data_IF_925902645800
#
_entry.id   IF_925902645800
#
_cell.length_a   1.000
_cell.length_b   1.000
_cell.length_c   1.000
_cell.angle_alpha   90.00
_cell.angle_beta   90.00
_cell.angle_gamma   90.00
#
_symmetry.space_group_name_H-M   'P 1'
#
loop_
_entity.id
_entity.type
_entity.pdbx_description
1 polymer ?
#
# COMPACT_ATOMS: atom_id res chain seq x y z
N UNK A 1 23.99 58.28 2.88
CA UNK A 1 23.14 57.54 2.68
C UNK A 1 23.49 56.17 3.03
N UNK A 2 23.41 55.19 4.14
CA UNK A 2 23.85 54.12 4.35
C UNK A 2 22.70 52.93 4.27
N UNK A 3 22.48 52.06 3.36
CA UNK A 3 21.85 51.03 3.09
C UNK A 3 21.87 50.11 4.53
N UNK A 4 21.08 49.52 5.76
CA UNK A 4 20.92 48.60 6.71
C UNK A 4 20.42 47.31 6.00
N UNK A 5 21.22 46.46 6.44
CA UNK A 5 20.44 44.99 5.63
C UNK A 5 19.64 44.32 7.28
N UNK A 6 18.17 44.12 6.64
CA UNK A 6 17.15 43.45 7.38
C UNK A 6 18.19 42.21 7.62
N UNK A 7 18.49 41.78 8.17
CA UNK A 7 18.84 40.24 9.05
C UNK A 7 17.77 40.16 10.05
N UNK A 8 16.85 39.05 9.64
CA UNK A 8 15.96 38.26 10.58
C UNK A 8 14.74 37.47 9.61
N UNK A 9 14.80 36.57 9.18
CA UNK A 9 13.48 35.58 9.49
C UNK A 9 13.90 33.87 8.31
N UNK A 10 14.86 34.07 8.14
CA UNK A 10 15.54 32.74 7.12
C UNK A 10 16.03 31.56 8.02
N UNK A 11 16.01 32.24 9.18
CA UNK A 11 17.06 30.85 9.88
C UNK A 11 15.29 30.01 11.07
N UNK A 12 14.24 30.43 11.19
CA UNK A 12 13.59 29.46 12.19
C UNK A 12 12.44 28.46 11.19
N UNK A 13 12.49 28.36 9.81
CA UNK A 13 12.10 27.07 9.15
C UNK A 13 12.81 25.84 9.45
N UNK A 14 13.89 26.21 8.36
CA UNK A 14 14.99 25.32 8.54
C UNK A 14 15.09 24.61 10.35
N UNK A 15 14.58 24.67 11.57
CA UNK A 15 14.60 24.48 12.69
C UNK A 15 13.32 23.19 12.61
N UNK A 16 12.38 23.38 12.24
CA UNK A 16 11.04 22.65 12.02
C UNK A 16 11.47 21.67 11.32
N UNK A 17 12.16 21.51 9.98
CA UNK A 17 12.42 19.69 8.90
C UNK A 17 13.30 19.52 9.97
N UNK A 18 14.28 19.97 10.17
CA UNK A 18 15.61 19.06 11.20
C UNK A 18 14.99 18.14 12.01
N UNK A 19 13.88 18.75 12.85
CA UNK A 19 13.52 18.07 14.07
C UNK A 19 12.39 16.94 13.66
N UNK A 20 12.11 16.85 12.81
CA UNK A 20 11.00 15.80 12.10
C UNK A 20 12.14 14.79 11.57
N UNK A 21 13.01 14.70 10.75
CA UNK A 21 14.36 14.16 10.69
C UNK A 21 14.79 13.61 12.08
N UNK A 22 15.42 14.60 12.73
CA UNK A 22 15.90 14.05 14.46
C UNK A 22 14.65 13.49 14.69
N UNK A 23 13.23 13.46 15.32
CA UNK A 23 12.84 13.07 15.86
C UNK A 23 12.87 11.20 14.66
N UNK A 24 12.32 10.81 13.32
CA UNK A 24 12.48 9.92 13.08
C UNK A 24 13.49 8.79 13.01
N UNK A 25 14.86 9.88 12.99
CA UNK A 25 16.20 9.23 13.64
C UNK A 25 16.44 8.97 14.46
N UNK A 26 15.72 9.27 15.87
CA UNK A 26 15.62 8.95 17.37
C UNK A 26 15.02 7.99 17.34
N UNK A 27 13.58 7.90 16.64
CA UNK A 27 12.61 7.00 16.94
C UNK A 27 13.29 5.88 16.28
N UNK A 28 13.78 5.65 15.29
CA UNK A 28 14.10 4.95 14.65
C UNK A 28 15.39 4.24 15.65
N UNK A 29 16.46 4.89 15.98
CA UNK A 29 17.87 4.79 17.23
C UNK A 29 17.50 4.39 18.36
N UNK A 30 15.94 5.13 18.90
CA UNK A 30 15.99 4.56 20.00
C UNK A 30 14.84 2.85 19.75
N UNK A 31 14.42 2.66 18.86
CA UNK A 31 13.89 1.32 19.04
C UNK A 31 15.19 -0.28 18.36
N UNK A 32 16.17 0.63 17.76
CA UNK A 32 17.30 0.12 17.49
C UNK A 32 18.37 -0.23 18.45
N UNK A 33 18.17 0.51 19.35
CA UNK A 33 19.18 0.80 20.83
C UNK A 33 18.74 -0.12 21.52
N UNK A 34 17.19 0.00 21.81
CA UNK A 34 16.74 -0.97 22.57
C UNK A 34 16.61 -2.26 22.09
N UNK A 35 17.05 -2.76 21.36
CA UNK A 35 16.61 -3.88 20.29
C UNK A 35 17.97 -5.06 21.35
N UNK A 36 17.00 -6.00 22.39
CA UNK A 36 17.52 -6.79 22.70
C UNK A 36 16.90 -8.41 21.99
N UNK A 37 17.55 -8.68 21.42
CA UNK A 37 17.30 -10.11 20.80
C UNK A 37 16.94 -11.09 21.78
N UNK A 38 15.39 -11.22 21.35
CA UNK A 38 14.90 -12.17 22.53
C UNK A 38 15.70 -13.08 22.73
N UNK A 39 15.89 -13.81 23.86
CA UNK A 39 16.36 -14.56 24.22
C UNK A 39 16.06 -15.55 24.24
N UNK A 40 16.16 -16.75 23.12
CA UNK A 40 15.57 -18.29 23.11
C UNK A 40 15.05 -18.43 24.37
N UNK A 41 13.90 -18.49 24.61
CA UNK A 41 13.17 -19.46 25.59
C UNK A 41 14.03 -20.63 25.39
N UNK A 42 14.41 -21.16 25.79
CA UNK A 42 14.87 -22.89 26.10
C UNK A 42 13.59 -23.50 25.83
N UNK A 43 12.78 -24.11 24.81
CA UNK A 43 11.95 -25.11 25.01
C UNK A 43 12.28 -25.72 26.32
N UNK A 44 12.14 -25.51 27.13
CA UNK A 44 11.91 -27.17 28.07
C UNK A 44 10.57 -28.37 28.01
N UNK A 45 11.05 -29.10 26.81
CA UNK A 45 10.02 -29.86 26.56
C UNK A 45 9.37 -30.69 27.87
N UNK A 46 8.28 -30.17 28.09
CA UNK A 46 7.64 -30.82 29.13
C UNK A 46 6.66 -31.57 28.21
N UNK A 47 6.39 -32.65 27.35
CA UNK A 47 5.56 -33.74 26.78
C UNK A 47 4.52 -33.77 27.78
N UNK A 48 3.17 -32.59 28.41
CA UNK A 48 2.14 -33.48 28.70
C UNK A 48 1.28 -33.54 27.65
N UNK A 49 1.08 -34.50 26.57
CA UNK A 49 -0.06 -34.96 25.70
C UNK A 49 -1.34 -34.72 26.34
N UNK A 50 -1.98 -33.43 26.01
CA UNK A 50 -2.61 -33.03 26.12
C UNK A 50 -3.95 -33.06 24.65
N UNK A 51 -4.57 -34.86 24.64
CA UNK A 51 -5.54 -34.83 23.96
C UNK A 51 -6.30 -33.70 23.57
N UNK A 52 -6.70 -33.21 22.36
CA UNK A 52 -8.09 -32.99 21.93
C UNK A 52 -9.25 -32.06 22.69
N UNK A 53 -8.13 -30.72 23.01
CA UNK A 53 -9.28 -29.31 23.08
C UNK A 53 -8.97 -28.60 21.32
N UNK A 54 -10.12 -28.62 20.83
CA UNK A 54 -9.90 -27.90 19.79
C UNK A 54 -9.79 -26.29 20.00
N UNK A 55 -8.79 -26.03 19.57
CA UNK A 55 -8.27 -24.45 19.54
C UNK A 55 -9.34 -23.61 18.73
N UNK A 56 -10.27 -23.22 19.38
CA UNK A 56 -11.10 -22.33 18.61
C UNK A 56 -10.33 -21.15 18.29
N UNK A 57 -10.00 -21.16 16.27
CA UNK A 57 -9.66 -20.37 16.02
C UNK A 57 -10.20 -18.62 15.84
N UNK A 58 -9.39 -17.81 15.80
CA UNK A 58 -9.78 -16.55 16.05
C UNK A 58 -10.53 -16.34 14.29
N UNK A 59 -11.98 -16.00 13.88
CA UNK A 59 -12.08 -15.84 12.61
C UNK A 59 -12.46 -14.19 12.37
N UNK A 60 -11.49 -13.60 12.21
CA UNK A 60 -11.72 -12.29 12.00
C UNK A 60 -12.62 -12.13 10.73
N UNK A 61 -13.76 -11.34 10.91
CA UNK A 61 -14.47 -10.83 9.30
C UNK A 61 -13.68 -9.95 8.57
N UNK A 62 -12.61 -8.89 9.18
CA UNK A 62 -12.08 -8.23 8.54
C UNK A 62 -10.76 -7.90 9.01
N UNK A 63 -9.59 -8.31 8.29
CA UNK A 63 -7.93 -7.64 8.72
C UNK A 63 -7.55 -6.87 8.21
N UNK A 64 -7.39 -5.94 9.34
CA UNK A 64 -6.30 -4.33 8.32
C UNK A 64 -4.89 -4.79 8.31
N UNK A 65 -4.38 -4.45 7.15
CA UNK A 65 -2.78 -4.87 6.76
C UNK A 65 -2.24 -3.25 6.68
N UNK A 66 -1.72 -3.02 7.86
CA UNK A 66 -0.34 -1.83 7.71
C UNK A 66 0.82 -1.75 7.78
N UNK A 67 1.29 -1.32 7.28
CA UNK A 67 3.08 -0.86 6.89
C UNK A 67 4.20 -1.00 8.02
N UNK A 68 3.38 0.51 8.53
CA UNK A 68 4.24 1.01 9.56
C UNK A 68 3.19 1.58 10.19
N UNK A 69 4.17 2.25 11.79
CA UNK A 69 3.55 2.88 12.42
C UNK A 69 2.40 3.84 12.06
N UNK A 70 2.62 4.70 11.12
CA UNK A 70 1.77 5.90 11.13
C UNK A 70 0.41 5.40 10.44
N UNK A 71 0.58 4.47 10.05
CA UNK A 71 -0.68 4.19 9.20
C UNK A 71 -1.29 3.05 10.10
N UNK A 72 -0.39 2.06 11.24
CA UNK A 72 -1.56 1.61 11.76
C UNK A 72 -1.94 2.22 13.30
N UNK A 73 -1.34 3.19 13.45
CA UNK A 73 -1.65 4.19 15.11
C UNK A 73 -2.88 4.67 15.02
N UNK A 74 -3.01 5.28 13.78
CA UNK A 74 -4.07 6.25 13.14
C UNK A 74 -5.75 4.88 13.65
N UNK A 75 -5.58 3.70 13.32
CA UNK A 75 -6.85 2.41 13.99
C UNK A 75 -6.65 2.54 15.59
N UNK A 76 -5.72 1.85 16.27
CA UNK A 76 -5.25 1.97 17.54
C UNK A 76 -5.93 3.16 18.11
N UNK A 77 -5.36 4.52 18.02
CA UNK A 77 -6.07 5.57 18.55
C UNK A 77 -7.49 5.68 18.22
N UNK A 78 -8.50 5.76 16.93
CA UNK A 78 -9.62 6.15 16.64
C UNK A 78 -10.18 5.51 16.93
N UNK A 79 -10.25 3.50 16.44
CA UNK A 79 -11.24 2.82 16.44
C UNK A 79 -12.05 2.77 18.23
N UNK A 80 -11.51 2.92 19.13
CA UNK A 80 -12.07 2.55 20.49
C UNK A 80 -13.04 4.10 20.22
N UNK A 81 -12.85 5.04 20.08
CA UNK A 81 -13.74 5.93 19.88
C UNK A 81 -15.04 6.01 18.86
N UNK A 82 -15.27 4.64 18.00
CA UNK A 82 -16.42 4.66 17.36
C UNK A 82 -17.08 3.18 18.46
N UNK A 83 -17.91 2.73 17.68
CA UNK A 83 -18.81 1.38 18.44
C UNK A 83 -18.02 0.00 17.77
N UNK A 84 -17.20 -0.02 17.47
CA UNK A 84 -16.20 -1.46 16.94
C UNK A 84 -15.16 -2.01 17.81
N UNK A 85 -15.04 -1.01 18.63
CA UNK A 85 -14.34 -1.49 20.18
C UNK A 85 -12.57 -1.54 20.00
N UNK A 86 -11.97 -2.19 20.53
CA UNK A 86 -10.56 -1.46 21.00
C UNK A 86 -9.63 -3.02 20.67
N UNK A 87 -8.72 -2.61 19.40
CA UNK A 87 -7.99 -3.28 18.94
C UNK A 87 -6.62 -3.91 19.80
N UNK A 88 -6.56 -3.17 21.01
CA UNK A 88 -5.79 -4.03 21.99
C UNK A 88 -6.17 -4.81 22.79
N UNK A 89 -7.43 -4.90 22.90
CA UNK A 89 -8.43 -5.99 23.64
C UNK A 89 -7.61 -6.89 23.28
N UNK A 90 -7.08 -7.74 22.78
CA UNK A 90 -6.28 -9.35 22.33
C UNK A 90 -5.10 -8.65 21.61
N UNK A 91 -3.83 -9.49 22.38
CA UNK A 91 -2.59 -9.41 21.54
C UNK A 91 -2.00 -10.90 21.24
N UNK A 92 -1.65 -10.74 20.05
CA UNK A 92 -1.77 -12.17 19.46
C UNK A 92 -0.03 -12.31 18.79
N UNK A 93 1.11 -12.50 19.10
CA UNK A 93 2.07 -12.90 18.95
C UNK A 93 1.99 -14.40 18.24
N UNK A 94 3.02 -14.06 16.59
CA UNK A 94 3.07 -15.16 15.91
C UNK A 94 4.14 -15.44 14.84
N UNK A 95 5.29 -16.16 15.50
CA UNK A 95 6.79 -16.79 14.89
C UNK A 95 6.76 -16.60 13.50
N UNK A 96 7.61 -15.76 12.87
CA UNK A 96 7.34 -14.86 11.52
C UNK A 96 7.52 -13.61 11.22
N UNK A 97 6.76 -13.11 12.32
CA UNK A 97 6.85 -11.42 11.79
C UNK A 97 7.26 -10.68 12.43
N UNK A 98 7.42 -9.68 11.26
CA UNK A 98 8.48 -8.39 11.89
C UNK A 98 9.31 -8.22 12.89
N UNK A 99 10.43 -8.39 13.46
CA UNK A 99 10.47 -8.38 14.97
C UNK A 99 10.47 -6.90 15.31
N UNK A 100 10.19 -5.34 14.23
CA UNK A 100 10.05 -4.32 15.23
C UNK A 100 8.27 -4.39 15.29
N UNK A 101 7.68 -5.02 15.00
CA UNK A 101 5.98 -5.32 15.19
C UNK A 101 5.58 -7.17 15.57
N UNK A 102 6.14 -7.47 16.36
CA UNK A 102 5.84 -8.95 16.53
C UNK A 102 4.41 -9.03 16.93
N UNK A 103 3.67 -8.56 16.39
CA UNK A 103 1.87 -8.63 17.95
C UNK A 103 0.88 -8.61 16.59
N UNK A 104 0.11 -9.29 16.58
CA UNK A 104 -1.49 -9.16 15.98
C UNK A 104 -2.31 -8.13 17.30
N UNK A 105 -2.78 -7.49 17.16
CA UNK A 105 -4.10 -6.91 18.00
C UNK A 105 -5.38 -7.20 16.96
N UNK A 106 -6.33 -7.55 18.42
CA UNK A 106 -7.77 -7.43 17.65
C UNK A 106 -8.58 -7.30 18.51
N UNK A 107 -9.78 -6.87 18.13
CA UNK A 107 -10.90 -6.72 19.36
C UNK A 107 -11.23 -7.70 19.74
N UNK A 108 -12.44 -7.38 21.02
CA UNK A 108 -12.45 -8.39 22.00
C UNK A 108 -13.12 -9.65 21.64
N UNK A 109 -13.95 -9.26 21.03
CA UNK A 109 -14.69 -10.58 19.70
C UNK A 109 -14.12 -10.98 18.62
N UNK A 110 -12.78 -10.58 18.32
CA UNK A 110 -11.73 -10.79 17.47
C UNK A 110 -12.45 -10.54 15.89
N UNK A 111 -13.54 -9.76 15.69
CA UNK A 111 -14.13 -9.58 14.29
C UNK A 111 -13.04 -8.71 13.49
N UNK A 112 -12.61 -7.93 14.30
CA UNK A 112 -11.24 -6.91 13.66
C UNK A 112 -10.06 -7.29 14.00
N UNK A 113 -9.15 -7.91 13.14
CA UNK A 113 -7.72 -7.81 13.68
C UNK A 113 -6.70 -6.93 12.89
N UNK A 114 -5.58 -6.76 13.48
CA UNK A 114 -4.64 -5.66 12.54
C UNK A 114 -3.07 -6.06 12.48
N UNK A 115 -2.56 -6.35 11.64
CA UNK A 115 -0.84 -6.68 11.63
C UNK A 115 -0.12 -5.28 10.99
N UNK A 116 1.00 -5.01 11.37
CA UNK A 116 2.01 -4.58 10.72
C UNK A 116 2.79 -5.03 10.01
N UNK A 117 3.25 -4.97 8.55
CA UNK A 117 3.77 -5.94 8.27
C UNK A 117 5.65 -5.39 7.98
N UNK A 118 5.91 -3.95 8.37
CA UNK A 118 6.82 -3.51 8.06
C UNK A 118 6.85 -2.83 6.73
N UNK A 119 7.92 -2.18 6.07
CA UNK A 119 8.01 -1.43 4.72
C UNK A 119 9.01 -2.77 3.81
N UNK A 120 8.39 -2.34 3.10
CA UNK A 120 9.26 -3.41 1.65
C UNK A 120 8.55 -4.76 1.65
N UNK A 121 8.30 -4.99 0.29
CA UNK A 121 8.02 -6.47 -0.56
C UNK A 121 8.84 -7.61 0.58
N UNK A 122 9.49 -7.95 0.91
CA UNK A 122 10.39 -9.08 1.87
C UNK A 122 9.03 -8.89 3.23
N UNK A 123 9.49 -8.01 3.70
CA UNK A 123 8.42 -7.98 4.89
C UNK A 123 7.47 -8.13 5.18
N UNK A 124 6.62 -7.18 3.74
CA UNK A 124 5.29 -7.59 3.74
C UNK A 124 4.81 -9.17 3.33
N UNK A 125 5.55 -9.74 2.16
CA UNK A 125 5.26 -11.32 2.03
C UNK A 125 5.80 -12.29 3.24
N UNK A 126 6.92 -12.00 4.20
CA UNK A 126 7.12 -12.59 5.02
C UNK A 126 6.21 -12.79 6.48
N UNK A 127 5.50 -11.30 7.05
CA UNK A 127 4.71 -11.38 7.66
C UNK A 127 3.13 -12.21 7.40
N UNK A 128 2.70 -11.99 6.41
CA UNK A 128 1.49 -12.23 5.95
C UNK A 128 1.01 -13.90 5.81
N UNK A 129 2.21 -14.45 5.01
CA UNK A 129 2.69 -15.54 4.99
C UNK A 129 2.43 -16.59 6.34
N UNK A 130 3.52 -15.60 7.29
CA UNK A 130 3.81 -16.33 8.83
C UNK A 130 1.66 -16.08 9.57
N UNK A 131 1.12 -15.05 9.28
CA UNK A 131 -0.25 -14.96 9.25
C UNK A 131 -0.77 -15.96 9.19
N UNK A 132 -1.39 -16.23 8.21
CA UNK A 132 -2.07 -17.34 7.29
C UNK A 132 -1.35 -18.70 7.67
N UNK A 133 -0.19 -19.00 8.17
CA UNK A 133 0.36 -20.44 8.51
C UNK A 133 -0.18 -20.31 9.70
N UNK A 134 -0.14 -19.41 11.04
CA UNK A 134 0.24 -19.79 12.08
C UNK A 134 -0.72 -20.53 12.93
N UNK A 135 -2.35 -20.86 12.41
CA UNK A 135 -2.90 -21.90 12.82
C UNK A 135 -3.97 -21.15 13.85
N UNK A 136 -3.04 -19.84 13.86
CA UNK A 136 -4.46 -19.15 15.05
C UNK A 136 -5.87 -18.56 14.59
N UNK A 137 -5.85 -18.81 13.47
CA UNK A 137 -6.85 -17.78 12.54
C UNK A 137 -7.43 -18.61 11.75
N UNK A 138 -8.76 -18.39 11.59
CA UNK A 138 -9.66 -19.26 10.37
C UNK A 138 -9.69 -17.70 9.23
N UNK A 139 -9.01 -17.70 8.36
CA UNK A 139 -8.90 -16.72 7.29
C UNK A 139 -10.25 -17.03 6.26
N UNK A 140 -10.63 -17.98 5.58
CA UNK A 140 -11.49 -18.30 4.55
C UNK A 140 -12.45 -17.68 4.32
N UNK A 141 -12.93 -16.59 5.12
CA UNK A 141 -14.13 -15.51 4.57
C UNK A 141 -13.38 -13.91 5.00
N UNK A 142 -12.12 -14.16 5.93
CA UNK A 142 -11.94 -12.74 6.04
C UNK A 142 -11.81 -11.71 4.34
N UNK A 143 -12.25 -10.23 5.39
CA UNK A 143 -11.76 -9.44 4.37
C UNK A 143 -10.23 -8.79 4.88
N UNK A 144 -9.58 -8.82 3.35
CA UNK A 144 -8.03 -7.64 3.79
C UNK A 144 -8.15 -6.95 3.61
N UNK A 145 -8.16 -5.80 4.38
CA UNK A 145 -8.32 -3.95 4.15
C UNK A 145 -6.68 -4.07 3.95
N UNK A 146 -6.07 -4.02 2.76
CA UNK A 146 -4.86 -2.96 2.76
C UNK A 146 -5.05 -1.50 2.93
N UNK A 147 -4.20 -1.15 3.98
CA UNK A 147 -4.64 0.33 4.19
C UNK A 147 -3.46 0.95 4.59
N UNK A 148 -3.35 1.43 3.48
CA UNK A 148 -1.50 2.64 3.53
C UNK A 148 -1.68 3.90 2.85
N UNK A 149 -0.52 4.60 2.88
CA UNK A 149 -0.38 5.75 2.49
C UNK A 149 0.42 5.00 1.53
N UNK A 150 0.54 6.11 -0.12
CA UNK A 150 1.21 6.12 -0.79
C UNK A 150 1.83 7.35 -1.77
N UNK A 151 2.71 7.60 -2.65
CA UNK A 151 3.08 8.91 -3.29
C UNK A 151 1.82 8.99 -4.34
N UNK A 152 0.93 9.73 -4.61
CA UNK A 152 0.15 10.41 -5.50
C UNK A 152 0.63 10.99 -6.93
N UNK A 153 0.13 10.11 -7.74
CA UNK A 153 0.51 10.56 -9.21
C UNK A 153 -0.47 12.10 -9.59
N UNK A 154 -0.14 13.48 -9.71
CA UNK A 154 -0.89 14.20 -9.82
C UNK A 154 -1.97 14.70 -10.65
N UNK A 155 -1.85 14.17 -11.90
CA UNK A 155 -2.51 13.88 -13.22
C UNK A 155 -4.01 13.02 -12.94
N UNK A 156 -3.87 12.26 -11.50
CA UNK A 156 -5.14 11.57 -11.14
C UNK A 156 -6.11 11.42 -9.78
N UNK A 157 -4.79 12.14 -8.72
CA UNK A 157 -5.40 12.41 -7.84
C UNK A 157 -4.34 13.97 -7.08
N UNK A 158 -5.15 14.03 -5.85
CA UNK A 158 -4.13 14.69 -4.72
C UNK A 158 -4.26 15.02 -3.53
N UNK A 159 -3.06 15.37 -2.57
CA UNK A 159 -2.74 14.88 -1.36
C UNK A 159 -3.88 14.69 -0.92
N UNK A 160 -3.82 13.43 0.39
CA UNK A 160 -5.16 13.44 1.17
C UNK A 160 -6.27 12.62 0.32
N UNK A 161 -6.01 12.39 -1.19
CA UNK A 161 -6.39 11.41 -1.53
C UNK A 161 -7.33 10.43 -1.23
N UNK A 162 -8.19 9.28 -1.34
CA UNK A 162 -8.37 7.89 -1.07
C UNK A 162 -8.71 7.01 -2.39
N UNK A 163 -7.83 6.53 -2.48
CA UNK A 163 -7.64 5.25 -3.95
C UNK A 163 -8.08 3.65 -3.55
N UNK A 164 -8.90 3.65 -4.32
CA UNK A 164 -9.52 2.29 -4.34
C UNK A 164 -8.97 1.68 -5.70
N UNK A 165 -8.26 0.93 -5.60
CA UNK A 165 -7.23 -0.16 -6.59
C UNK A 165 -8.12 -1.87 -7.15
N UNK A 166 -7.89 -2.01 -8.65
CA UNK A 166 -8.29 -2.95 -9.06
C UNK A 166 -6.98 -3.77 -9.58
N UNK A 167 -5.77 -2.71 -9.79
CA UNK A 167 -4.32 -3.47 -10.14
C UNK A 167 -3.59 -2.94 -9.21
N UNK A 168 -2.88 -4.02 -9.04
CA UNK A 168 -1.31 -3.64 -8.16
C UNK A 168 -0.15 -4.21 -9.49
N UNK A 169 0.57 -2.77 -9.55
CA UNK A 169 1.93 -3.67 -10.61
C UNK A 169 3.16 -3.03 -10.09
N UNK A 170 4.30 -4.14 -10.02
CA UNK A 170 5.46 -4.28 -9.51
C UNK A 170 6.41 -3.65 -10.80
N UNK A 171 6.55 -2.32 -10.87
CA UNK A 171 6.80 -1.39 -11.40
C UNK A 171 8.29 -1.62 -11.76
N UNK A 172 9.02 -1.82 -10.63
CA UNK A 172 10.71 -2.16 -10.55
C UNK A 172 11.26 -3.81 -11.27
N UNK A 173 10.23 -4.52 -11.23
CA UNK A 173 10.83 -5.99 -11.30
C UNK A 173 10.90 -5.72 -12.83
N UNK A 174 12.18 -5.41 -13.39
CA UNK A 174 12.20 -5.06 -14.85
C UNK A 174 14.61 -5.31 -14.43
N UNK A 175 14.86 -4.89 -16.11
CA UNK A 175 16.05 -4.97 -16.22
C UNK A 175 16.47 -3.49 -15.78
N UNK A 176 17.22 -2.50 -15.43
CA UNK A 176 17.39 -1.53 -15.18
C UNK A 176 18.95 -1.35 -15.19
N UNK A 177 19.00 -0.39 -16.76
CA UNK A 177 20.66 0.61 -16.42
C UNK A 177 20.80 1.99 -15.93
N UNK A 178 22.04 1.83 -15.53
CA UNK A 178 22.25 3.34 -15.20
C UNK A 178 21.95 4.47 -16.09
N UNK A 179 21.45 5.57 -15.83
CA UNK A 179 20.75 6.34 -16.36
C UNK A 179 21.49 7.22 -17.22
N UNK A 180 22.74 6.99 -16.71
CA UNK A 180 24.12 7.32 -17.51
C UNK A 180 25.02 6.73 -18.71
N UNK A 181 24.29 5.55 -18.47
CA UNK A 181 25.10 4.25 -19.24
C UNK A 181 23.87 3.84 -20.87
N UNK A 182 22.94 4.60 -20.62
CA UNK A 182 21.94 4.02 -21.35
C UNK A 182 22.25 4.45 -22.97
N UNK A 183 21.41 4.13 -23.56
CA UNK A 183 21.43 4.15 -25.43
C UNK A 183 21.09 5.55 -25.45
N UNK A 184 21.40 6.61 -26.06
CA UNK A 184 21.27 8.10 -26.22
C UNK A 184 19.48 8.77 -27.05
N UNK A 185 18.61 7.28 -27.46
CA UNK A 185 17.15 7.12 -27.48
C UNK A 185 16.26 7.20 -26.69
N UNK A 186 16.84 6.44 -25.84
CA UNK A 186 16.01 5.95 -24.89
C UNK A 186 15.46 6.95 -23.48
N UNK A 187 14.50 6.33 -23.15
CA UNK A 187 14.27 7.69 -22.25
C UNK A 187 13.75 7.56 -20.94
N UNK A 188 14.31 5.84 -20.28
CA UNK A 188 14.64 5.38 -19.40
C UNK A 188 15.33 4.36 -19.46
N UNK A 189 16.53 3.99 -18.58
CA UNK A 189 17.10 2.51 -18.13
C UNK A 189 15.77 1.29 -17.98
N UNK A 190 15.02 1.51 -17.86
CA UNK A 190 14.28 0.44 -17.30
C UNK A 190 13.72 -0.66 -18.42
N UNK A 191 13.76 -1.61 -18.47
CA UNK A 191 12.90 -2.34 -19.92
C UNK A 191 12.60 -3.67 -19.45
N UNK A 192 11.62 -4.23 -19.95
CA UNK A 192 10.71 -6.20 -19.26
C UNK A 192 11.77 -6.84 -19.51
N UNK A 193 11.91 -8.12 -18.91
CA UNK A 193 12.56 -9.17 -18.61
C UNK A 193 12.27 -10.16 -20.38
N UNK A 194 13.46 -10.37 -20.87
CA UNK A 194 13.14 -11.05 -22.17
C UNK A 194 13.15 -10.46 -23.48
N UNK A 195 12.87 -8.73 -22.97
CA UNK A 195 12.88 -7.93 -24.18
C UNK A 195 14.32 -7.24 -24.43
N UNK A 196 14.39 -6.18 -25.93
CA UNK A 196 15.43 -5.84 -26.00
C UNK A 196 15.31 -4.36 -25.76
N UNK A 197 14.51 -3.51 -25.52
CA UNK A 197 14.23 -1.99 -25.54
C UNK A 197 12.91 -1.68 -24.63
N UNK A 198 13.25 -0.18 -23.73
CA UNK A 198 11.78 -0.13 -23.18
C UNK A 198 10.26 -0.18 -23.86
N UNK A 199 9.36 -0.29 -23.07
CA UNK A 199 7.85 -0.39 -24.08
C UNK A 199 7.75 -1.81 -24.69
N UNK A 200 8.24 -2.43 -24.42
CA UNK A 200 8.13 -4.28 -25.17
C UNK A 200 7.44 -4.72 -24.15
N UNK A 201 6.33 -5.48 -24.22
CA UNK A 201 5.84 -6.89 -23.36
C UNK A 201 6.94 -7.79 -23.08
N UNK A 202 7.00 -7.97 -21.95
CA UNK A 202 7.76 -9.08 -21.38
C UNK A 202 7.46 -10.16 -21.98
N UNK A 203 8.87 -11.12 -22.57
CA UNK A 203 8.52 -12.40 -23.12
C UNK A 203 9.61 -13.62 -21.74
N UNK A 204 9.79 -13.01 -20.51
CA UNK A 204 9.73 -13.86 -19.55
C UNK A 204 9.01 -13.01 -18.06
N UNK A 205 8.32 -14.38 -17.82
CA UNK A 205 7.44 -13.80 -16.12
C UNK A 205 8.33 -14.49 -15.30
N UNK A 206 7.89 -13.79 -14.22
CA UNK A 206 8.19 -14.27 -12.75
C UNK A 206 6.71 -14.29 -11.88
N UNK A 207 5.94 -13.96 -12.22
CA UNK A 207 4.24 -14.13 -11.44
C UNK A 207 3.72 -12.32 -10.71
N UNK A 208 4.42 -12.03 -10.10
CA UNK A 208 4.36 -11.10 -9.43
C UNK A 208 4.29 -9.69 -10.10
N UNK A 209 4.69 -9.78 -11.19
CA UNK A 209 4.32 -8.07 -11.98
C UNK A 209 3.01 -7.64 -12.24
N UNK A 210 1.82 -8.46 -11.95
CA UNK A 210 0.52 -7.79 -12.48
C UNK A 210 -0.06 -8.75 -11.20
N UNK A 211 -0.94 -7.73 -10.44
CA UNK A 211 -2.02 -8.35 -9.93
C UNK A 211 -3.46 -8.04 -9.98
N UNK A 212 -4.47 -8.64 -10.19
CA UNK A 212 -6.19 -7.79 -10.26
C UNK A 212 -6.91 -8.25 -9.32
N UNK A 213 -7.57 -7.14 -8.77
CA UNK A 213 -8.27 -7.81 -7.53
C UNK A 213 -10.08 -7.40 -8.30
N UNK A 214 -10.80 -7.88 -7.16
CA UNK A 214 -12.22 -8.01 -7.31
C UNK A 214 -12.71 -6.69 -7.64
N UNK A 215 -12.88 -6.25 -8.48
CA UNK A 215 -13.62 -4.68 -9.27
C UNK A 215 -14.96 -4.39 -8.58
N UNK A 216 -16.25 -5.69 -8.32
CA UNK A 216 -17.33 -5.50 -7.95
C UNK A 216 -17.09 -5.28 -6.81
N UNK A 217 -15.96 -5.49 -5.75
CA UNK A 217 -16.07 -5.53 -4.50
C UNK A 217 -15.21 -4.05 -4.34
N UNK A 218 -14.06 -3.35 -5.54
CA UNK A 218 -13.50 -2.33 -5.37
C UNK A 218 -15.00 -1.08 -5.02
N UNK A 219 -15.85 -1.52 -6.01
CA UNK A 219 -17.15 -0.50 -6.35
C UNK A 219 -17.46 -0.51 -4.98
N UNK A 220 -17.83 -1.59 -4.32
CA UNK A 220 -18.77 -1.56 -3.13
C UNK A 220 -18.11 -0.48 -2.34
N UNK A 221 -16.60 -1.24 -1.99
CA UNK A 221 -15.79 -0.45 -1.05
C UNK A 221 -15.42 1.15 -1.14
N UNK A 222 -15.83 1.33 -2.53
CA UNK A 222 -15.81 2.75 -3.20
C UNK A 222 -17.17 3.59 -2.90
N UNK A 223 -18.25 2.68 -2.97
CA UNK A 223 -19.79 3.41 -1.88
C UNK A 223 -19.55 3.48 -0.69
N UNK A 224 -18.97 2.57 -0.01
CA UNK A 224 -18.74 3.00 1.45
C UNK A 224 -17.85 3.79 1.77
N UNK A 225 -16.37 3.75 1.41
CA UNK A 225 -16.15 5.05 1.39
C UNK A 225 -16.00 6.40 1.38
N UNK A 226 -16.72 6.69 0.02
CA UNK A 226 -17.62 8.03 -0.73
C UNK A 226 -18.10 8.88 0.66
N UNK A 227 -18.30 7.94 1.70
CA UNK A 227 -19.53 8.68 2.67
C UNK A 227 -18.54 9.59 3.80
N UNK A 228 -17.06 8.98 3.59
CA UNK A 228 -16.65 9.42 4.88
C UNK A 228 -16.21 11.13 4.40
N UNK A 229 -16.11 11.93 5.70
CA UNK A 229 -15.30 13.19 5.19
C UNK A 229 -14.05 13.07 5.27
N UNK A 230 -13.59 13.72 4.51
CA UNK A 230 -12.05 13.51 4.17
C UNK A 230 -11.53 14.58 5.09
N UNK A 231 -10.38 14.38 5.54
CA UNK A 231 -9.41 15.08 6.44
C UNK A 231 -8.37 16.41 5.21
N UNK A 232 -8.51 17.78 5.69
CA UNK A 232 -8.14 18.70 4.31
C UNK A 232 -7.25 20.02 5.52
N UNK A 233 -6.46 20.57 5.14
CA UNK A 233 -5.71 21.57 6.01
C UNK A 233 -5.03 22.81 4.89
N UNK A 234 -5.34 24.01 5.45
CA UNK A 234 -4.71 25.01 4.54
C UNK A 234 -3.35 25.23 3.97
N UNK A 235 -2.61 24.33 4.87
CA UNK A 235 -1.17 24.52 4.48
C UNK A 235 -0.97 23.65 3.24
N UNK A 236 -1.68 22.54 3.29
CA UNK A 236 -2.13 21.27 1.62
C UNK A 236 -2.80 22.36 1.19
N UNK A 237 -3.98 22.50 0.96
CA UNK A 237 -4.10 23.52 0.10
C UNK A 237 -3.17 24.45 -1.14
N UNK A 238 -2.27 25.36 0.19
CA UNK A 238 -1.37 26.07 -0.66
C UNK A 238 -0.57 25.37 -1.58
N UNK A 239 0.02 24.31 -1.00
CA UNK A 239 1.10 23.40 -1.56
C UNK A 239 0.08 22.95 -2.76
N UNK A 240 -0.59 22.33 -3.07
CA UNK A 240 -1.51 22.15 -3.99
C UNK A 240 -1.36 22.78 -5.18
N UNK A 241 -1.62 24.10 -4.52
CA UNK A 241 -2.13 25.31 -5.76
C UNK A 241 -0.38 25.57 -6.62
N UNK A 242 0.72 25.49 -5.86
CA UNK A 242 1.86 24.90 -7.17
C UNK A 242 1.61 24.14 -8.02
N UNK A 243 0.39 23.19 -8.22
CA UNK A 243 0.48 22.65 -9.51
C UNK A 243 -0.25 23.59 -10.25
N UNK A 244 -0.91 23.97 -9.94
CA UNK A 244 -1.75 24.93 -10.74
C UNK A 244 -1.22 25.36 -12.23
N UNK A 245 0.06 25.35 -12.12
CA UNK A 245 0.96 26.41 -13.57
C UNK A 245 0.85 25.39 -14.50
N UNK A 246 0.73 24.04 -14.60
CA UNK A 246 0.55 23.07 -15.38
C UNK A 246 -1.02 22.76 -16.18
N UNK A 247 -1.70 23.52 -15.36
CA UNK A 247 -3.08 23.67 -16.26
C UNK A 247 -3.88 22.44 -16.02
N UNK A 248 -4.38 22.21 -17.35
CA UNK A 248 -5.19 21.21 -17.26
C UNK A 248 -4.42 19.74 -17.01
N UNK A 249 -2.90 19.64 -17.39
CA UNK A 249 -2.52 18.16 -16.67
C UNK A 249 -2.44 17.95 -15.49
N UNK A 250 -2.44 18.70 -14.40
CA UNK A 250 -2.35 18.58 -12.88
C UNK A 250 -3.84 19.32 -12.20
N UNK A 251 -4.45 19.16 -13.05
CA UNK A 251 -6.23 19.66 -12.19
C UNK A 251 -6.51 19.24 -11.08
N UNK A 252 -6.46 17.43 -10.81
CA UNK A 252 -6.43 16.90 -10.07
C UNK A 252 -5.58 17.14 -8.66
N UNK A 253 -4.69 17.21 -8.81
CA UNK A 253 -3.75 17.47 -7.80
C UNK A 253 -4.10 19.03 -7.23
N UNK A 254 -4.55 20.18 -8.01
CA UNK A 254 -5.32 21.20 -7.22
C UNK A 254 -6.62 21.31 -6.47
N UNK A 255 -7.47 20.06 -6.49
CA UNK A 255 -8.64 19.55 -5.75
C UNK A 255 -8.48 19.41 -4.41
N UNK A 256 -9.71 19.55 -3.66
CA UNK A 256 -10.58 19.17 -2.29
C UNK A 256 -9.80 17.06 -2.66
N UNK A 257 -9.25 16.90 -1.37
CA UNK A 257 -9.05 15.06 -1.48
C UNK A 257 -10.59 14.96 -1.52
N UNK A 258 -10.68 13.54 -2.42
CA UNK A 258 -12.17 12.57 -2.40
C UNK A 258 -11.27 11.22 -2.48
N UNK A 259 -12.59 10.34 -2.54
CA UNK A 259 -12.62 8.71 -2.63
C UNK A 259 -12.24 9.04 -4.28
N UNK A 260 -11.25 8.37 -4.85
CA UNK A 260 -11.36 8.21 -6.21
C UNK A 260 -10.88 6.67 -6.59
N UNK A 261 -11.43 5.97 -7.90
CA UNK A 261 -10.52 4.60 -8.33
C UNK A 261 -9.47 4.61 -9.27
N UNK A 262 -8.29 3.99 -8.61
CA UNK A 262 -6.98 4.27 -9.42
C UNK A 262 -6.63 3.24 -8.55
N UNK A 263 -5.41 2.79 -9.18
CA UNK A 263 -4.93 2.04 -9.38
C UNK A 263 -3.35 2.18 -8.98
N UNK A 264 -2.47 1.06 -8.20
CA UNK A 264 -1.43 1.21 -7.81
C UNK A 264 -0.33 0.28 -7.83
N UNK A 265 1.18 0.91 -7.55
CA UNK A 265 2.34 0.50 -8.24
C UNK A 265 3.00 -0.15 -7.12
N UNK A 266 3.93 -0.97 -7.01
CA UNK A 266 5.30 -1.39 -6.28
C UNK A 266 6.48 -1.48 -6.30
N UNK A 267 6.92 -1.06 -5.40
CA UNK A 267 8.63 -0.88 -5.84
C UNK A 267 9.23 -0.95 -4.34
N UNK A 268 10.55 -1.59 -4.59
CA UNK A 268 11.05 -1.48 -3.44
C UNK A 268 12.03 0.11 -3.74
N UNK A 269 11.80 0.41 -4.48
CA UNK A 269 12.79 1.93 -4.70
C UNK A 269 11.48 2.98 -4.10
N UNK A 270 11.73 3.97 -3.42
CA UNK A 270 11.31 5.11 -3.36
C UNK A 270 11.36 6.13 -4.46
N UNK A 271 10.90 5.70 -5.39
CA UNK A 271 10.89 6.70 -6.75
C UNK A 271 10.49 7.96 -6.98
N UNK A 272 10.59 9.16 -6.99
CA UNK A 272 10.28 10.03 -7.60
C UNK A 272 10.76 11.22 -8.48
N UNK A 273 10.40 11.83 -9.49
CA UNK A 273 10.45 12.58 -10.53
C UNK A 273 9.96 12.24 -12.07
N UNK A 274 9.72 13.33 -12.94
CA UNK A 274 8.87 13.13 -14.08
C UNK A 274 9.35 12.18 -14.97
N UNK A 275 9.88 12.11 -14.88
CA UNK A 275 10.46 10.95 -15.97
C UNK A 275 10.62 9.44 -15.43
N UNK A 276 10.94 9.08 -14.13
CA UNK A 276 10.54 7.59 -13.87
C UNK A 276 9.50 7.39 -13.20
N UNK A 277 8.44 8.29 -13.24
CA UNK A 277 7.29 8.11 -13.16
C UNK A 277 6.57 7.92 -14.33
N UNK A 278 6.78 9.05 -15.59
CA UNK A 278 6.33 8.78 -16.55
C UNK A 278 6.33 7.22 -17.43
N UNK A 279 8.23 6.49 -16.83
CA UNK A 279 8.01 5.64 -17.25
C UNK A 279 7.39 4.15 -16.80
N UNK A 280 6.99 4.48 -15.34
CA UNK A 280 6.23 3.39 -14.38
C UNK A 280 4.95 3.68 -15.24
N UNK A 281 4.03 4.91 -15.23
CA UNK A 281 2.90 4.96 -15.80
C UNK A 281 3.02 4.30 -17.57
N UNK A 282 3.98 4.43 -18.24
CA UNK A 282 3.62 3.45 -19.91
C UNK A 282 3.63 2.50 -19.05
N UNK A 283 4.76 1.64 -18.34
CA UNK A 283 4.73 0.26 -18.04
C UNK A 283 3.52 0.25 -17.35
N UNK A 284 2.58 0.82 -16.51
CA UNK A 284 1.64 0.21 -15.95
C UNK A 284 0.06 0.27 -17.20
N UNK A 285 0.72 1.05 -18.04
CA UNK A 285 -0.48 0.70 -19.21
C UNK A 285 -0.15 -0.32 -19.84
N UNK A 286 0.98 -0.63 -20.21
CA UNK A 286 1.74 -1.54 -21.44
C UNK A 286 1.43 -3.20 -20.71
N UNK A 287 1.87 -3.04 -19.06
CA UNK A 287 1.43 -4.40 -18.69
C UNK A 287 0.11 -4.74 -18.33
N UNK A 288 -1.20 -3.64 -18.07
CA UNK A 288 -2.39 -3.83 -17.80
C UNK A 288 -3.02 -3.76 -19.14
N UNK A 289 -2.69 -3.72 -20.57
CA UNK A 289 -3.61 -3.41 -21.75
C UNK A 289 -4.08 -2.57 -21.14
N UNK A 290 -3.70 -1.44 -20.61
CA UNK A 290 -4.71 0.05 -20.71
C UNK A 290 -5.55 -0.13 -20.12
N UNK A 291 -5.66 -1.01 -19.15
CA UNK A 291 -6.91 -1.25 -17.93
C UNK A 291 -6.79 -0.95 -16.60
N UNK A 292 -5.28 -0.78 -16.60
CA UNK A 292 -4.74 0.43 -14.72
C UNK A 292 -4.44 1.75 -15.14
N UNK A 293 -5.12 2.13 -14.01
CA UNK A 293 -5.21 4.00 -14.15
C UNK A 293 -3.66 4.13 -12.59
N UNK A 294 -2.38 4.15 -13.03
CA UNK A 294 -1.57 4.13 -11.73
C UNK A 294 -1.63 5.89 -11.17
N UNK A 295 -2.17 5.45 -10.06
CA UNK A 295 -2.30 7.08 -9.00
C UNK A 295 -1.58 6.85 -8.01
N UNK A 296 -1.53 5.75 -7.54
CA UNK A 296 -0.54 5.19 -5.83
C UNK A 296 0.78 4.74 -6.02
N UNK A 297 1.92 5.58 -5.50
CA UNK A 297 2.77 4.37 -5.70
C UNK A 297 3.14 4.32 -4.42
N UNK A 298 3.84 2.51 -3.64
CA UNK A 298 3.89 2.18 -3.01
C UNK A 298 4.41 1.21 -2.99
N UNK A 299 5.12 0.26 -1.74
CA UNK A 299 6.33 -0.46 -1.28
C UNK A 299 5.95 -2.06 -1.21
N UNK A 300 4.65 -2.56 -0.54
CA UNK A 300 4.24 -4.16 -0.70
C UNK A 300 3.12 -4.35 -1.13
N UNK A 301 2.44 -3.87 -2.27
CA UNK A 301 0.72 -4.29 -2.34
C UNK A 301 0.58 -5.54 -2.93
N UNK A 302 1.66 -5.65 -3.99
CA UNK A 302 2.59 -7.15 -4.71
C UNK A 302 2.69 -8.22 -4.00
N UNK A 303 3.82 -7.84 -2.87
CA UNK A 303 4.50 -9.41 -2.26
C UNK A 303 3.15 -9.24 -1.06
N UNK A 304 2.29 -8.79 -0.47
CA UNK A 304 0.96 -9.11 0.43
C UNK A 304 0.12 -10.00 -0.80
N UNK A 305 0.05 -9.48 -1.96
CA UNK A 305 -1.31 -10.10 -2.57
C UNK A 305 -0.81 -11.28 -3.37
N UNK A 306 0.51 -11.49 -3.65
CA UNK A 306 1.09 -12.89 -3.72
C UNK A 306 1.06 -13.88 -2.77
N UNK A 307 1.39 -13.32 -1.41
CA UNK A 307 1.20 -14.23 -0.30
C UNK A 307 -0.46 -14.79 -0.37
N UNK A 308 -1.42 -13.84 -0.52
CA UNK A 308 -2.46 -14.20 -0.56
C UNK A 308 -3.12 -15.00 -1.97
N UNK A 309 -2.57 -14.82 -2.90
CA UNK A 309 -2.92 -15.87 -4.24
C UNK A 309 -1.93 -16.95 -3.76
N UNK A 310 -1.27 -17.72 -3.24
CA UNK A 310 -0.79 -18.19 -3.46
C UNK A 310 -1.31 -19.44 -1.63
N UNK A 311 -1.88 -18.78 -1.16
CA UNK A 311 -2.99 -19.50 0.02
C UNK A 311 -4.46 -18.99 -0.48
N UNK A 312 -4.61 -18.37 -1.37
CA UNK A 312 -6.41 -19.31 -2.22
C UNK A 312 -6.11 -20.24 -2.74
N UNK A 313 -5.22 -21.05 -3.51
CA UNK A 313 -5.29 -22.52 -4.34
C UNK A 313 -5.35 -23.29 -2.88
N UNK A 314 -5.01 -23.14 -1.78
CA UNK A 314 -5.17 -23.92 -0.64
C UNK A 314 -6.46 -24.13 -0.16
N UNK A 315 -7.01 -23.02 -0.24
CA UNK A 315 -8.61 -22.74 0.77
C UNK A 315 -8.66 -22.69 1.76
N UNK A 316 -6.84 -21.79 2.18
CA UNK A 316 -6.62 -21.15 3.64
C UNK A 316 -7.30 -18.94 3.71
N UNK A 317 -7.39 -19.05 2.25
CA UNK A 317 -7.64 -17.38 2.18
C UNK A 317 -8.54 -17.14 1.01
N UNK A 318 -9.52 -16.05 1.09
CA UNK A 318 -10.76 -16.16 -0.08
C UNK A 318 -9.96 -14.92 -1.08
N UNK A 319 -8.69 -14.77 -2.08
CA UNK A 319 -8.16 -13.67 -3.05
C UNK A 319 -9.50 -12.48 -3.47
N UNK A 320 -10.60 -13.48 -3.03
CA UNK A 320 -11.71 -12.66 -3.89
C UNK A 320 -12.22 -11.37 -2.49
N UNK A 321 -11.84 -11.20 -1.41
CA UNK A 321 -11.97 -10.38 -0.63
C UNK A 321 -11.20 -8.98 -0.50
N UNK A 322 -10.13 -8.69 -1.14
CA UNK A 322 -9.19 -8.44 -1.23
C UNK A 322 -9.32 -6.82 -1.36
N UNK A 323 -9.22 -5.61 -0.38
CA UNK A 323 -9.75 -4.44 -0.88
C UNK A 323 -8.15 -3.68 -0.89
N UNK A 324 -7.84 -2.98 -2.15
CA UNK A 324 -6.06 -2.46 -1.98
C UNK A 324 -6.98 -0.89 -1.99
N UNK A 325 -6.60 -0.10 -0.34
CA UNK A 325 -7.08 1.22 0.17
C UNK A 325 -5.37 1.41 0.41
N UNK A 326 -4.98 3.09 -0.97
CA UNK A 326 -3.96 3.86 -0.27
C UNK A 326 -4.52 5.18 -0.49
N UNK A 327 -3.76 5.96 0.32
CA UNK A 327 -3.97 7.34 0.74
C UNK A 327 -2.90 8.26 0.05
N UNK A 328 -3.00 9.29 -0.50
CA UNK A 328 -2.11 10.18 -1.24
C UNK A 328 -0.86 11.01 0.05
N UNK A 329 -0.12 10.55 0.67
CA UNK A 329 0.57 11.15 1.48
C UNK A 329 1.82 12.68 0.90
N UNK A 330 2.15 12.41 -0.16
CA UNK A 330 3.25 13.24 -1.37
C UNK A 330 2.46 12.92 -2.57
N UNK A 331 3.19 14.11 -3.18
CA UNK A 331 3.10 13.66 -4.93
C UNK A 331 4.31 12.85 -5.24
N UNK A 332 4.19 11.78 -6.24
CA UNK A 332 5.28 11.37 -6.86
C UNK A 332 6.46 11.77 -7.92
N UNK A 333 6.36 13.32 -7.82
CA UNK A 333 6.48 13.90 -8.79
C UNK A 333 6.51 15.44 -8.50
N UNK A 334 7.37 16.44 -8.59
CA UNK A 334 7.60 17.65 -8.56
C UNK A 334 6.65 18.54 -9.34
N UNK A 335 5.93 19.51 -8.46
CA UNK A 335 5.35 20.45 -9.70
C UNK A 335 6.22 21.51 -10.53
N UNK A 336 5.61 22.09 -11.47
CA UNK A 336 6.27 22.94 -12.03
C UNK A 336 7.46 23.91 -12.01
N UNK A 337 8.56 23.56 -12.39
CA UNK A 337 9.81 24.59 -12.11
C UNK A 337 10.74 24.09 -11.02
N UNK A 338 9.96 23.03 -10.16
CA UNK A 338 10.77 22.45 -9.03
C UNK A 338 11.50 21.10 -9.43
N UNK A 339 12.75 21.32 -9.16
CA UNK A 339 13.48 19.70 -9.50
C UNK A 339 13.19 18.31 -8.63
N UNK A 340 13.66 17.34 -9.22
CA UNK A 340 13.16 16.33 -8.79
C UNK A 340 14.19 15.83 -7.23
N UNK A 341 14.98 16.41 -7.06
CA UNK A 341 15.88 15.79 -6.13
C UNK A 341 15.35 16.80 -5.05
N UNK A 342 15.17 18.42 -5.42
CA UNK A 342 14.42 19.24 -4.29
C UNK A 342 13.12 18.71 -3.65
N UNK A 343 12.44 18.38 -4.54
CA UNK A 343 11.21 18.06 -4.33
C UNK A 343 10.92 16.56 -3.14
N UNK A 344 11.78 16.20 -3.61
CA UNK A 344 12.24 14.43 -2.89
C UNK A 344 12.83 14.74 -1.63
N UNK A 345 13.83 15.74 -1.36
CA UNK A 345 14.10 15.92 -0.29
C UNK A 345 13.82 17.53 0.64
N UNK A 346 13.27 18.33 0.15
CA UNK A 346 12.85 19.08 1.02
C UNK A 346 11.58 19.63 0.95
N UNK A 347 10.68 19.00 0.21
CA UNK A 347 8.66 19.29 0.04
C UNK A 347 8.13 17.95 -0.17
N UNK A 348 8.53 16.58 -0.34
CA UNK A 348 8.02 15.20 -0.44
C UNK A 348 7.42 14.76 0.59
N UNK A 349 7.00 15.25 2.02
CA UNK A 349 6.47 14.77 3.25
C UNK A 349 4.95 15.70 3.70
N UNK A 350 4.49 16.91 2.57
CA UNK A 350 3.51 17.62 3.38
C UNK A 350 2.46 16.90 3.12
N UNK A 351 1.42 16.13 3.30
CA UNK A 351 0.30 15.25 3.03
C UNK A 351 0.23 14.28 3.90
N UNK A 352 1.16 13.77 5.31
CA UNK A 352 1.37 12.32 5.61
C UNK A 352 0.15 12.36 6.29
N UNK A 353 0.05 13.70 7.29
CA UNK A 353 -0.38 13.55 8.23
C UNK A 353 -2.12 13.16 7.80
N UNK A 354 -2.84 14.33 7.37
CA UNK A 354 -3.58 14.06 6.31
C UNK A 354 -3.99 12.91 5.52
N UNK A 355 -3.16 12.15 5.10
CA UNK A 355 -3.16 10.89 4.30
C UNK A 355 -3.58 10.35 5.54
N UNK A 356 -2.54 9.64 6.18
CA UNK A 356 -2.86 8.59 7.83
C UNK A 356 -4.07 9.06 8.45
N UNK A 357 -4.69 10.10 8.56
CA UNK A 357 -5.89 10.37 9.13
C UNK A 357 -7.04 9.59 7.77
N UNK A 358 -6.80 9.93 6.57
CA UNK A 358 -7.75 9.57 5.18
C UNK A 358 -8.02 7.67 5.27
N UNK A 359 -6.61 7.21 5.78
CA UNK A 359 -7.03 6.01 5.81
C UNK A 359 -8.04 5.41 6.90
N UNK A 360 -7.44 6.18 7.62
CA UNK A 360 -8.66 5.42 8.87
C UNK A 360 -10.25 6.31 8.79
N UNK A 361 -10.68 7.39 8.03
CA UNK A 361 -11.83 8.35 7.93
C UNK A 361 -12.27 7.33 7.06
N UNK A 362 -12.26 6.83 5.75
CA UNK A 362 -12.32 6.43 4.61
C UNK A 362 -12.51 4.82 4.80
N UNK A 363 -11.13 3.94 5.54
CA UNK A 363 -11.35 2.84 6.06
C UNK A 363 -12.36 2.32 7.32
N UNK A 364 -12.55 3.42 7.97
CA UNK A 364 -13.57 2.81 8.73
C UNK A 364 -15.18 2.70 8.36
N UNK A 365 -15.54 3.66 7.19
CA UNK A 365 -16.79 3.48 6.69
C UNK A 365 -16.67 2.16 5.95
N UNK A 366 -15.75 1.28 5.34
CA UNK A 366 -16.09 0.35 4.86
C UNK A 366 -15.65 -1.03 6.03
N UNK A 367 -15.03 -0.63 7.01
CA UNK A 367 -15.16 -1.85 8.12
C UNK A 367 -16.59 -1.37 8.72
N UNK A 368 -17.36 -0.65 8.66
CA UNK A 368 -18.73 -0.40 8.79
C UNK A 368 -19.61 -1.14 8.18
N UNK A 369 -19.60 -0.68 6.95
CA UNK A 369 -20.89 -1.63 6.05
C UNK A 369 -20.47 -3.46 5.92
N UNK A 370 -18.92 -3.46 5.36
CA UNK A 370 -18.61 -5.24 5.97
C UNK A 370 -19.03 -5.45 7.33
N UNK A 371 -18.86 -5.10 8.30
CA UNK A 371 -19.53 -5.69 9.57
C UNK A 371 -21.44 -5.68 9.49
N UNK A 372 -21.74 -4.27 9.22
CA UNK A 372 -23.44 -4.33 9.43
C UNK A 372 -24.16 -5.22 8.70
N UNK A 373 -23.25 -5.49 7.54
CA UNK A 373 -24.14 -6.44 6.64
C UNK A 373 -23.62 -7.75 6.46
N UNK A 374 -22.94 -7.79 7.43
CA UNK A 374 -22.08 -9.30 7.04
C UNK A 374 -23.17 -10.01 6.58
N UNK A 375 -24.44 -11.20 8.02
CA UNK A 375 -24.96 -12.13 7.18
C UNK A 375 -25.83 -11.92 6.08
N UNK A 376 -26.00 -10.73 5.41
CA UNK A 376 -26.88 -10.41 4.35
C UNK A 376 -25.97 -10.76 3.35
N UNK A 377 -24.69 -9.85 2.99
CA UNK A 377 -23.79 -9.60 1.66
C UNK A 377 -22.37 -10.71 2.58
N UNK A 378 -21.60 -9.97 2.75
CA UNK A 378 -20.29 -10.11 3.27
C UNK A 378 -20.02 -11.32 3.59
N UNK A 379 -20.79 -11.79 3.90
CA UNK A 379 -20.19 -13.47 4.64
C UNK A 379 -20.47 -14.54 3.30
N UNK A 380 -21.20 -14.14 2.43
CA UNK A 380 -21.07 -15.01 1.32
C UNK A 380 -19.94 -14.58 0.41
N UNK A 381 -19.46 -13.57 0.42
CA UNK A 381 -18.77 -13.23 -0.76
C UNK A 381 -19.12 -11.57 -1.95
N UNK A 382 -18.44 -11.02 -2.26
CA UNK A 382 -18.98 -10.55 -3.47
C UNK A 382 -18.37 -10.74 -4.66
N UNK A 383 -19.30 -11.71 -5.91
CA UNK A 383 -18.64 -12.09 -6.85
C UNK A 383 -18.02 -11.17 -7.48
N UNK A 384 -16.85 -11.83 -8.08
CA UNK A 384 -16.23 -11.11 -9.37
C UNK A 384 -16.74 -10.67 -10.89
N UNK A 385 -16.61 -9.50 -11.42
CA UNK A 385 -16.86 -8.97 -12.04
C UNK A 385 -16.27 -9.23 -13.36
N UNK A 386 -14.58 -9.88 -12.93
CA UNK A 386 -13.64 -9.33 -13.88
C UNK A 386 -12.83 -10.87 -13.36
N UNK A 387 -11.55 -10.49 -14.05
CA UNK A 387 -10.63 -11.08 -13.97
C UNK A 387 -9.87 -11.27 -12.69
N UNK A 388 -9.42 -12.43 -12.11
CA UNK A 388 -9.09 -12.41 -10.31
C UNK A 388 -7.50 -12.75 -10.25
N UNK A 389 -6.76 -12.32 -10.04
CA UNK A 389 -5.48 -12.84 -9.18
C UNK A 389 -4.35 -12.37 -10.20
N UNK A 390 -3.00 -13.22 -9.98
CA UNK A 390 -2.34 -12.72 -10.69
C UNK A 390 -1.96 -12.96 -12.45
N UNK A 391 -0.73 -12.46 -12.97
CA UNK A 391 -0.35 -12.69 -14.09
C UNK A 391 -0.44 -13.80 -14.86
N UNK A 392 -0.13 -14.76 -13.82
CA UNK A 392 0.02 -16.39 -14.69
C UNK A 392 -1.15 -17.19 -14.82
N UNK A 393 -2.57 -16.41 -14.46
CA UNK A 393 -3.82 -17.12 -14.13
C UNK A 393 -3.38 -17.83 -12.89
N UNK A 394 -3.50 -18.06 -12.09
CA UNK A 394 -2.75 -19.19 -10.89
C UNK A 394 -4.37 -19.73 -10.65
N UNK A 395 -5.29 -18.68 -10.20
CA UNK A 395 -6.66 -18.72 -9.76
C UNK A 395 -7.48 -19.67 -10.79
N UNK A 396 -6.79 -19.86 -11.76
CA UNK A 396 -7.60 -20.12 -13.14
C UNK A 396 -8.48 -18.90 -13.93
N UNK A 397 -8.97 -19.46 -15.01
CA UNK A 397 -9.03 -18.12 -16.12
C UNK A 397 -8.24 -17.25 -16.82
N UNK A 398 -7.89 -16.42 -17.59
CA UNK A 398 -7.36 -16.41 -18.59
C UNK A 398 -6.91 -13.93 -18.22
N UNK A 399 -6.21 -13.70 -17.88
CA UNK A 399 -5.76 -12.50 -17.65
C UNK A 399 -6.36 -11.53 -18.67
N UNK A 400 -7.20 -11.16 -19.08
CA UNK A 400 -7.53 -9.71 -20.22
C UNK A 400 -6.47 -8.87 -20.19
N UNK A 401 -5.52 -8.85 -19.64
CA UNK A 401 -4.50 -7.70 -19.82
C UNK A 401 -3.16 -8.58 -20.45
N UNK A 402 -2.77 -9.74 -20.51
CA UNK A 402 -2.17 -10.47 -20.84
C UNK A 402 -2.42 -10.09 -22.48
N UNK A 403 -1.27 -9.78 -23.53
CA UNK A 403 -1.56 -9.88 -24.73
C UNK A 403 -1.70 -11.28 -25.61
N UNK A 404 -3.05 -11.39 -26.55
CA UNK A 404 -3.34 -12.81 -26.83
C UNK A 404 -2.49 -13.33 -27.59
N UNK A 405 -1.70 -14.78 -27.12
CA UNK A 405 -0.53 -15.41 -27.26
C UNK A 405 -0.29 -15.26 -29.17
N UNK A 406 0.24 -14.61 -29.76
CA UNK A 406 1.64 -14.70 -30.58
C UNK A 406 2.72 -15.15 -30.25
N UNK A 407 3.26 -16.62 -29.65
CA UNK A 407 4.47 -17.05 -28.89
C UNK A 407 5.61 -15.93 -28.85
N UNK A 408 5.51 -16.39 -27.48
CA UNK A 408 6.53 -15.80 -26.88
C UNK A 408 7.16 -15.55 -25.25
N UNK A 409 5.86 -15.33 -24.58
CA UNK A 409 5.84 -15.25 -23.17
C UNK A 409 6.59 -16.76 -21.93
N UNK A 410 7.83 -16.77 -21.88
CA UNK A 410 8.18 -17.97 -21.32
C UNK A 410 7.87 -17.61 -19.85
N UNK A 411 7.32 -18.10 -18.59
CA UNK A 411 7.31 -18.44 -17.15
C UNK A 411 8.65 -19.20 -16.86
N UNK A 412 9.68 -18.41 -16.06
CA UNK A 412 10.73 -18.59 -15.51
C UNK A 412 10.49 -19.81 -14.55
#
# INVERSE_FOLDING_TARGET
>A
MEFRPIRSLTYGVFLIVGVYFALQTEYYQHKVAGFKVPQQHVVSQNSETTEGKLIDLLAPKIFILSLFPIEADVWYKHLPGSDLGDLFAQTISVPGLSPLYPDIHCTLDGSICQVTTGMSEINAATTITSVILSRKFDLRKTYFLLAGIAGVNPNHGTLGSVALARFAVQVALQYEIDPREIPPDWKTGYFSFGTRSPNEYPTELYGTEVFELNEALRDVAFGLASTATLNDTADIQEYRDKYRTDGVRYRSATESPSVIKCDATTSDVYFSGNYLAEAFEDLTNLWTNGLAKYCMSAMEDNAILEALVRFHVHDMVDFSRVILLRTGSNFDRPPPGVDAFTHLRGEHLNGIEIAAANIYLAGLEIVKGILGDWDEVFAKGIEPSNYLGDILGTLGGVPDFVPVAGEGAQVI
#
